data_IF_447684216202
#
_entry.id   IF_447684216202
#
_cell.length_a   1.000
_cell.length_b   1.000
_cell.length_c   1.000
_cell.angle_alpha   90.00
_cell.angle_beta   90.00
_cell.angle_gamma   90.00
#
_symmetry.space_group_name_H-M   'P 1'
#
loop_
_entity.id
_entity.type
_entity.pdbx_description
1 polymer ?
#
# COMPACT_ATOMS: atom_id res chain seq x y z
N UNK A 1 -46.97 23.29 19.71
CA UNK A 1 -45.38 21.88 19.93
C UNK A 1 -45.42 20.91 18.83
N UNK A 2 -46.69 20.80 18.38
CA UNK A 2 -46.95 19.98 17.04
C UNK A 2 -45.79 20.31 15.47
N UNK A 3 -46.41 21.56 15.69
CA UNK A 3 -45.79 22.26 14.39
C UNK A 3 -44.46 22.85 14.01
N UNK A 4 -43.60 22.87 15.44
CA UNK A 4 -42.11 22.70 15.58
C UNK A 4 -41.28 21.56 14.88
N UNK A 5 -42.15 20.73 14.86
CA UNK A 5 -41.93 19.30 14.77
C UNK A 5 -41.81 18.86 13.39
N UNK A 6 -43.25 19.07 13.07
CA UNK A 6 -43.62 19.09 11.30
C UNK A 6 -42.07 20.05 10.47
N UNK A 7 -41.81 21.43 10.88
CA UNK A 7 -41.14 22.16 10.83
C UNK A 7 -39.57 21.69 10.40
N UNK A 8 -39.26 20.98 11.27
CA UNK A 8 -37.92 20.20 11.61
C UNK A 8 -38.12 19.01 10.33
N UNK A 9 -38.98 18.41 10.68
CA UNK A 9 -39.09 17.17 9.48
C UNK A 9 -38.89 17.19 8.37
N UNK A 10 -39.49 18.42 7.73
CA UNK A 10 -39.98 19.16 6.88
C UNK A 10 -38.37 19.34 6.28
N UNK A 11 -37.97 20.30 6.79
CA UNK A 11 -36.39 20.70 6.71
C UNK A 11 -35.24 19.36 6.59
N UNK A 12 -35.56 18.60 7.85
CA UNK A 12 -34.28 17.37 7.49
C UNK A 12 -34.51 16.41 6.23
N UNK A 13 -36.05 16.56 5.73
CA UNK A 13 -36.13 15.91 4.37
C UNK A 13 -35.86 16.66 3.18
N UNK A 14 -35.89 18.15 2.93
CA UNK A 14 -35.33 19.08 2.26
C UNK A 14 -34.14 19.21 1.68
N UNK A 15 -32.81 18.70 2.89
CA UNK A 15 -31.83 18.55 3.00
C UNK A 15 -31.22 17.07 2.72
N UNK A 16 -31.95 16.26 3.11
CA UNK A 16 -31.66 14.81 2.45
C UNK A 16 -32.09 14.40 0.79
N UNK A 17 -33.14 15.64 0.12
CA UNK A 17 -33.20 15.72 -1.40
C UNK A 17 -31.90 15.65 -1.94
N UNK A 18 -30.88 16.15 -1.77
CA UNK A 18 -29.97 16.67 -2.86
C UNK A 18 -29.03 15.31 -2.72
N UNK A 19 -29.10 14.49 -1.89
CA UNK A 19 -27.91 13.50 -1.44
C UNK A 19 -28.49 12.42 -2.81
N UNK A 20 -27.10 12.21 -4.07
CA UNK A 20 -27.63 11.50 -5.08
C UNK A 20 -26.57 10.34 -5.00
N UNK A 21 -26.49 9.48 -5.72
CA UNK A 21 -25.19 8.53 -5.58
C UNK A 21 -25.05 8.58 -6.89
N UNK A 22 -24.37 8.92 -7.96
CA UNK A 22 -24.70 8.81 -9.24
C UNK A 22 -23.33 8.11 -10.21
N UNK A 23 -22.01 8.91 -9.77
CA UNK A 23 -21.09 7.93 -9.79
C UNK A 23 -20.14 7.80 -8.63
N UNK A 24 -20.87 7.69 -7.55
CA UNK A 24 -19.66 7.54 -6.56
C UNK A 24 -19.06 6.12 -6.51
N UNK A 25 -19.82 5.07 -6.70
CA UNK A 25 -19.64 3.59 -6.81
C UNK A 25 -19.77 3.85 -8.84
N UNK A 26 -18.52 3.16 -9.04
CA UNK A 26 -18.50 3.14 -10.90
C UNK A 26 -18.25 1.93 -11.26
N UNK A 27 -18.69 1.34 -12.36
CA UNK A 27 -18.72 -0.23 -12.46
C UNK A 27 -17.21 -0.58 -13.11
N UNK A 28 -16.41 -0.65 -12.82
CA UNK A 28 -14.84 -0.36 -12.51
C UNK A 28 -14.19 -1.15 -10.85
N UNK A 29 -12.89 -1.19 -11.09
CA UNK A 29 -12.64 -1.69 -9.69
C UNK A 29 -11.56 -1.30 -9.33
N UNK A 30 -11.27 -0.42 -8.29
CA UNK A 30 -10.47 0.36 -7.58
C UNK A 30 -9.72 -0.62 -7.17
N UNK A 31 -8.41 0.30 -6.88
CA UNK A 31 -6.84 -0.62 -6.27
C UNK A 31 -7.68 -1.26 -5.25
N UNK A 32 -7.52 -2.41 -4.49
CA UNK A 32 -7.81 -3.42 -3.47
C UNK A 32 -10.05 -3.35 -3.16
N UNK A 33 -10.42 -3.05 -4.37
CA UNK A 33 -12.12 -3.26 -4.15
C UNK A 33 -11.92 -4.66 -3.98
N UNK A 34 -13.56 -5.01 -3.68
CA UNK A 34 -14.16 -6.36 -3.71
C UNK A 34 -14.87 -6.53 -4.89
N UNK A 35 -14.89 -8.07 -4.98
CA UNK A 35 -14.65 -8.55 -6.65
C UNK A 35 -16.10 -9.39 -6.15
N UNK A 36 -17.40 -9.49 -6.55
CA UNK A 36 -18.62 -10.73 -6.73
C UNK A 36 -18.07 -12.17 -7.49
N UNK A 37 -17.30 -11.82 -8.65
CA UNK A 37 -16.82 -12.35 -9.47
C UNK A 37 -15.87 -13.77 -9.44
N UNK A 38 -15.20 -13.12 -8.20
CA UNK A 38 -14.03 -14.24 -8.05
C UNK A 38 -13.88 -15.11 -6.55
N UNK A 39 -13.99 -16.32 -6.73
CA UNK A 39 -14.42 -16.92 -5.39
C UNK A 39 -13.67 -16.57 -4.34
N UNK A 40 -12.17 -16.16 -3.89
CA UNK A 40 -11.94 -15.35 -3.01
C UNK A 40 -11.97 -13.36 -2.82
N UNK A 41 -13.32 -13.02 -3.26
CA UNK A 41 -13.82 -12.08 -3.12
C UNK A 41 -12.81 -10.42 -3.81
N UNK A 42 -11.31 -10.83 -4.42
CA UNK A 42 -10.56 -10.19 -4.48
C UNK A 42 -10.27 -9.70 -6.27
N UNK A 43 -10.84 -8.30 -6.29
CA UNK A 43 -10.62 -7.59 -7.67
C UNK A 43 -8.95 -7.44 -7.88
N UNK A 44 -8.29 -7.37 -7.12
CA UNK A 44 -6.30 -7.60 -7.31
C UNK A 44 -5.85 -8.86 -7.02
N UNK A 45 -5.88 -9.36 -8.97
CA UNK A 45 -5.43 -10.99 -9.09
C UNK A 45 -3.84 -10.97 -8.47
N UNK A 46 -3.42 -12.19 -8.39
CA UNK A 46 -2.41 -12.05 -8.04
C UNK A 46 -1.48 -12.23 -9.97
N UNK A 47 -0.41 -12.17 -9.65
CA UNK A 47 0.33 -12.32 -11.14
C UNK A 47 0.30 -13.94 -11.30
N UNK A 48 0.38 -13.86 -12.37
CA UNK A 48 1.01 -16.09 -13.05
C UNK A 48 2.70 -15.93 -13.22
N UNK A 49 2.99 -16.80 -11.93
CA UNK A 49 4.40 -17.07 -12.06
C UNK A 49 5.04 -17.09 -13.22
N UNK A 50 6.08 -16.69 -13.38
CA UNK A 50 7.17 -16.66 -14.23
C UNK A 50 7.14 -15.61 -15.13
N UNK A 51 5.94 -14.63 -15.43
CA UNK A 51 5.44 -13.07 -15.88
C UNK A 51 6.29 -12.24 -15.53
N UNK A 52 7.22 -11.78 -16.68
CA UNK A 52 8.08 -10.37 -16.45
C UNK A 52 7.10 -9.38 -17.41
N UNK A 53 7.10 -8.38 -16.25
CA UNK A 53 6.68 -6.83 -16.70
C UNK A 53 7.28 -6.14 -17.60
N UNK A 54 6.58 -5.33 -18.53
CA UNK A 54 8.00 -4.44 -19.60
C UNK A 54 8.15 -3.80 -18.37
N UNK A 55 9.51 -3.38 -18.13
CA UNK A 55 10.46 -2.49 -17.95
C UNK A 55 10.46 -3.37 -16.93
N UNK A 56 10.30 -4.16 -16.16
CA UNK A 56 10.64 -5.07 -14.88
C UNK A 56 11.56 -6.36 -15.23
N UNK A 57 12.33 -5.68 -16.39
CA UNK A 57 13.30 -6.76 -17.04
C UNK A 57 14.62 -6.75 -15.94
N UNK A 58 14.55 -7.86 -15.15
CA UNK A 58 15.73 -8.44 -13.99
C UNK A 58 17.77 -7.82 -15.18
N UNK A 59 17.95 -6.47 -14.93
CA UNK A 59 19.04 -6.56 -15.58
C UNK A 59 20.51 -6.63 -14.75
N UNK A 60 20.60 -6.94 -13.60
CA UNK A 60 21.40 -6.47 -12.85
C UNK A 60 21.41 -7.48 -11.86
N UNK A 61 22.06 -8.48 -10.95
CA UNK A 61 21.57 -9.58 -9.99
C UNK A 61 21.99 -9.07 -9.07
N UNK A 62 22.61 -8.24 -8.87
CA UNK A 62 23.22 -7.49 -7.88
C UNK A 62 21.67 -6.61 -6.83
N UNK A 63 21.11 -6.21 -7.86
CA UNK A 63 20.51 -4.96 -7.81
C UNK A 63 19.13 -5.72 -7.30
N UNK A 64 18.85 -6.84 -7.96
CA UNK A 64 17.80 -7.55 -7.90
C UNK A 64 17.97 -8.47 -6.55
N UNK A 65 19.07 -9.21 -6.37
CA UNK A 65 18.73 -10.51 -5.26
C UNK A 65 20.03 -10.44 -4.82
N UNK A 66 21.05 -9.34 -4.67
CA UNK A 66 22.01 -9.88 -3.99
C UNK A 66 23.31 -10.39 -3.67
N UNK A 67 23.19 -11.50 -5.09
CA UNK A 67 24.01 -12.64 -5.60
C UNK A 67 24.50 -12.39 -7.01
N UNK A 68 25.73 -13.11 -7.13
CA UNK A 68 26.54 -13.69 -8.28
C UNK A 68 26.68 -14.89 -7.97
N UNK A 69 26.40 -15.66 -9.12
CA UNK A 69 26.63 -16.84 -9.02
C UNK A 69 25.83 -17.99 -7.97
N UNK A 70 25.29 -17.33 -7.38
CA UNK A 70 24.66 -17.85 -5.72
C UNK A 70 25.93 -17.40 -4.58
N UNK A 71 26.29 -16.67 -4.59
CA UNK A 71 27.22 -15.84 -3.82
C UNK A 71 27.11 -14.70 -3.58
N UNK A 72 26.52 -14.33 -1.73
CA UNK A 72 26.52 -12.83 -1.70
C UNK A 72 27.53 -12.03 -2.15
N UNK A 73 26.42 -10.91 -3.02
CA UNK A 73 27.56 -9.87 -2.69
C UNK A 73 28.26 -9.35 -1.93
N UNK A 74 29.54 -8.67 -1.70
CA UNK A 74 30.60 -8.45 -0.68
C UNK A 74 30.42 -6.76 -0.29
N UNK A 75 29.51 -6.15 -1.82
CA UNK A 75 29.22 -4.66 -2.21
C UNK A 75 28.18 -4.01 -2.32
N UNK A 76 27.71 -2.63 -2.04
CA UNK A 76 26.47 -2.26 -2.02
C UNK A 76 26.57 -1.86 -3.80
N UNK A 77 25.45 -2.11 -4.62
CA UNK A 77 25.87 -1.31 -6.18
C UNK A 77 25.22 -0.52 -6.35
N UNK A 78 25.64 0.71 -5.35
CA UNK A 78 24.66 1.99 -5.49
C UNK A 78 25.56 3.00 -4.44
N UNK A 79 25.85 3.94 -5.43
CA UNK A 79 26.27 5.42 -4.54
C UNK A 79 26.01 5.42 -3.14
N UNK A 80 27.41 5.34 -2.24
CA UNK A 80 26.94 5.83 -0.41
C UNK A 80 26.89 7.18 -0.33
N UNK A 81 25.90 8.09 -1.25
CA UNK A 81 25.33 9.34 -1.20
C UNK A 81 24.82 9.59 0.13
N UNK A 82 24.57 11.18 1.17
CA UNK A 82 23.70 11.66 2.18
C UNK A 82 22.46 11.36 2.27
N UNK A 83 21.66 11.71 1.18
CA UNK A 83 20.74 11.60 0.02
C UNK A 83 20.13 9.72 0.60
N UNK A 84 20.95 8.48 -0.05
CA UNK A 84 20.60 7.45 0.21
C UNK A 84 20.74 7.23 1.78
N UNK A 85 21.24 7.43 2.50
CA UNK A 85 21.76 6.93 3.63
C UNK A 85 20.86 7.43 4.68
N UNK A 86 20.33 8.81 4.30
CA UNK A 86 18.91 9.41 5.53
C UNK A 86 17.94 8.89 4.92
N UNK A 87 17.60 8.33 3.42
CA UNK A 87 16.33 7.57 3.15
C UNK A 87 16.47 5.66 3.44
N UNK A 88 17.66 5.48 3.64
CA UNK A 88 18.16 4.23 4.45
C UNK A 88 17.55 4.27 5.95
N UNK A 89 18.05 5.29 6.40
CA UNK A 89 17.50 5.45 7.89
C UNK A 89 16.11 5.47 7.81
N UNK A 90 15.45 6.13 7.72
CA UNK A 90 13.80 6.23 7.23
C UNK A 90 13.68 4.91 7.19
N UNK A 91 13.50 4.47 6.26
CA UNK A 91 13.04 3.11 5.91
C UNK A 91 13.77 1.60 6.57
N UNK A 92 14.78 1.88 7.36
CA UNK A 92 15.02 1.03 8.61
C UNK A 92 14.27 1.66 9.82
N UNK A 93 14.16 2.93 10.20
CA UNK A 93 12.85 3.01 10.86
C UNK A 93 11.75 2.73 10.78
N UNK A 94 10.87 2.60 9.53
CA UNK A 94 9.34 2.19 9.65
C UNK A 94 9.28 0.78 9.47
N UNK A 95 10.48 0.26 8.63
CA UNK A 95 10.06 -1.39 8.49
C UNK A 95 10.67 -2.05 9.52
N UNK A 96 12.26 -2.16 10.04
CA UNK A 96 12.79 -2.81 10.72
C UNK A 96 12.73 -2.66 12.48
N UNK A 97 13.21 -1.58 12.98
CA UNK A 97 13.03 -0.69 13.80
C UNK A 97 11.54 -1.31 14.89
N UNK A 98 10.68 -2.35 14.58
CA UNK A 98 9.59 -2.64 15.52
C UNK A 98 10.13 -4.06 16.00
N UNK A 99 11.42 -4.75 15.20
CA UNK A 99 11.59 -5.93 15.87
C UNK A 99 13.23 -5.27 16.04
N UNK A 100 13.77 -4.87 15.68
CA UNK A 100 15.30 -4.71 15.72
C UNK A 100 15.64 -3.41 16.74
N UNK A 101 14.66 -2.57 17.25
CA UNK A 101 14.96 -1.65 17.75
C UNK A 101 15.90 -0.67 16.69
N UNK A 102 16.27 0.84 17.27
CA UNK A 102 16.64 1.89 16.09
C UNK A 102 18.50 1.90 15.94
N UNK A 103 18.99 1.14 17.04
CA UNK A 103 20.06 0.31 17.20
C UNK A 103 20.71 -0.35 16.17
N UNK A 104 19.60 -1.26 16.54
CA UNK A 104 19.61 -2.70 15.82
C UNK A 104 20.03 -3.69 16.74
N UNK A 105 19.76 -3.51 18.09
CA UNK A 105 19.94 -4.45 19.25
C UNK A 105 19.15 -6.01 19.19
N UNK A 106 18.30 -5.66 18.71
CA UNK A 106 17.04 -6.28 19.01
C UNK A 106 16.21 -6.36 19.46
N UNK A 107 16.55 -4.96 20.46
CA UNK A 107 15.44 -4.97 21.61
C UNK A 107 14.38 -3.83 21.61
N UNK A 108 13.51 -4.13 19.77
CA UNK A 108 12.63 -3.61 19.35
C UNK A 108 10.93 -3.79 20.54
N UNK A 109 9.98 -2.72 20.01
CA UNK A 109 8.47 -3.35 20.89
C UNK A 109 7.97 -4.35 20.65
N UNK A 110 8.64 -5.03 19.35
CA UNK A 110 7.64 -6.34 19.11
C UNK A 110 8.43 -6.95 19.68
N UNK A 111 9.38 -7.66 20.35
CA UNK A 111 10.14 -8.62 21.11
C UNK A 111 10.66 -8.72 22.47
#
# INVERSE_FOLDING_TARGET
MRSRWTIAFLLLLAMGAGCRQDMHDQPRYEPLEASTFFADGRSARPSIPDTVARGALPADPRFETGKVDGKPVDTLPLPRTKELLLRGRERFEIFCSPCHDRAGTGAGMVV
#
